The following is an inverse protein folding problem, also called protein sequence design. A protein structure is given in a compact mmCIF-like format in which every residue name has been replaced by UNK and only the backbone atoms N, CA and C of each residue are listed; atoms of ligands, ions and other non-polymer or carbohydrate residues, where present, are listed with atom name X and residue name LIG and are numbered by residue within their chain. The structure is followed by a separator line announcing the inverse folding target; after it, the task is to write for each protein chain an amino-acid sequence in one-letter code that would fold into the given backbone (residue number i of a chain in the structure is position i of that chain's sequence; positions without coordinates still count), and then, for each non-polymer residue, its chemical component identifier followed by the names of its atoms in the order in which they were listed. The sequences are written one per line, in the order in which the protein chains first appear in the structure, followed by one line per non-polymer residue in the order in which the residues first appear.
data_IF_725366088656
#
_entry.id   IF_725366088656
#
_cell.length_a   1.000
_cell.length_b   1.000
_cell.length_c   1.000
_cell.angle_alpha   90.00
_cell.angle_beta   90.00
_cell.angle_gamma   90.00
#
_symmetry.space_group_name_H-M   'P 1'
#
loop_
_entity.id
_entity.type
_entity.pdbx_description
1 polymer ?
#
# COMPACT_ATOMS: atom_id res chain seq x y z
N UNK A 1 -5.37 -2.32 -22.47
CA UNK A 1 -3.77 -2.85 -22.17
C UNK A 1 -3.39 -2.33 -20.82
N UNK A 2 -2.61 -3.05 -20.06
CA UNK A 2 -2.59 -2.89 -18.27
C UNK A 2 -1.37 -1.05 -18.55
N UNK A 3 -1.91 -0.36 -17.79
CA UNK A 3 -0.83 0.83 -17.49
C UNK A 3 0.35 0.96 -17.40
N UNK A 4 1.70 1.43 -16.95
CA UNK A 4 2.76 1.21 -16.50
C UNK A 4 2.82 2.62 -16.68
N UNK A 5 3.79 3.39 -15.24
CA UNK A 5 3.67 4.34 -14.84
C UNK A 5 5.05 4.60 -13.85
N UNK A 6 6.59 5.32 -14.18
CA UNK A 6 6.99 5.15 -12.77
C UNK A 6 7.57 6.71 -12.83
N UNK A 7 8.05 7.02 -11.17
CA UNK A 7 8.00 8.34 -10.77
C UNK A 7 9.31 8.20 -9.68
N UNK A 8 10.11 9.28 -9.98
CA UNK A 8 11.26 9.01 -9.07
C UNK A 8 10.58 10.04 -6.96
N UNK A 9 9.53 11.02 -7.83
CA UNK A 9 9.12 11.96 -7.04
C UNK A 9 7.69 11.81 -7.30
N UNK A 10 6.48 11.53 -6.65
CA UNK A 10 5.23 12.32 -6.91
C UNK A 10 4.27 12.65 -5.80
N UNK A 11 3.21 13.29 -6.03
CA UNK A 11 3.08 14.31 -4.81
C UNK A 11 1.75 12.91 -4.61
N UNK A 12 0.96 12.68 -5.85
CA UNK A 12 0.05 11.56 -5.64
C UNK A 12 0.17 10.66 -6.64
N UNK A 13 0.13 9.02 -6.34
CA UNK A 13 0.60 7.85 -7.12
C UNK A 13 -1.19 7.30 -7.55
N UNK A 14 -1.33 7.45 -8.55
CA UNK A 14 -2.57 6.65 -8.41
C UNK A 14 -2.65 5.17 -9.65
N UNK A 15 -2.68 4.18 -9.38
CA UNK A 15 -3.22 2.96 -10.32
C UNK A 15 -4.47 2.61 -10.51
N UNK A 16 -4.98 2.57 -11.71
CA UNK A 16 -6.32 2.08 -12.21
C UNK A 16 -6.11 1.33 -12.69
N UNK A 17 -5.64 -0.24 -12.90
CA UNK A 17 -5.52 -1.49 -13.72
C UNK A 17 -4.61 -1.28 -14.16
N UNK A 18 -3.20 -2.36 -13.91
CA UNK A 18 -2.08 -1.68 -14.33
C UNK A 18 -0.75 -1.87 -13.36
N UNK A 19 0.54 -0.88 -13.48
CA UNK A 19 1.58 -1.10 -12.48
C UNK A 19 1.86 -0.37 -12.22
N UNK A 20 2.26 0.70 -11.20
CA UNK A 20 3.06 2.07 -10.90
C UNK A 20 3.88 1.95 -9.63
N UNK A 21 5.45 2.62 -10.35
CA UNK A 21 6.21 2.64 -9.39
C UNK A 21 6.70 3.79 -8.97
N UNK A 22 7.15 4.10 -7.72
CA UNK A 22 7.62 5.85 -7.44
C UNK A 22 8.33 5.17 -6.06
N UNK A 23 10.03 5.95 -6.43
CA UNK A 23 10.53 5.56 -5.17
C UNK A 23 10.21 6.84 -3.72
N UNK A 24 9.53 7.58 -3.74
CA UNK A 24 8.97 8.29 -3.39
C UNK A 24 7.63 9.09 -3.15
N UNK A 25 6.48 8.90 -2.45
CA UNK A 25 5.20 9.22 -3.14
C UNK A 25 4.61 10.03 -1.12
N UNK A 26 3.80 10.81 -1.58
CA UNK A 26 3.11 11.55 -0.48
C UNK A 26 1.95 10.57 -0.11
N UNK A 27 1.37 10.28 -1.30
CA UNK A 27 0.15 8.96 -0.85
C UNK A 27 0.38 8.21 -2.76
N UNK A 28 -0.21 7.14 -2.20
CA UNK A 28 -0.04 6.04 -3.35
C UNK A 28 -1.35 5.51 -2.86
N UNK A 29 -2.06 5.19 -3.99
CA UNK A 29 -3.34 4.68 -4.50
C UNK A 29 -3.75 3.64 -5.15
N UNK A 30 -3.97 2.39 -4.83
CA UNK A 30 -4.08 1.25 -6.22
C UNK A 30 -5.36 0.46 -5.80
N UNK A 31 -5.91 0.48 -6.97
CA UNK A 31 -7.44 0.41 -7.61
C UNK A 31 -7.61 -0.95 -8.60
N UNK A 32 -7.30 -2.33 -8.46
CA UNK A 32 -7.26 -3.06 -9.44
C UNK A 32 -6.37 -3.42 -9.97
N UNK A 33 -4.61 -3.09 -9.37
CA UNK A 33 -3.67 -3.15 -10.23
C UNK A 33 -2.60 -3.47 -9.48
N UNK A 34 -1.22 -3.12 -9.48
CA UNK A 34 0.07 -3.01 -8.57
C UNK A 34 0.70 -1.83 -9.03
N UNK A 35 0.90 -1.13 -7.00
CA UNK A 35 1.38 -0.23 -7.19
C UNK A 35 2.57 -0.51 -6.13
N UNK A 36 4.16 -0.11 -6.29
CA UNK A 36 5.16 0.16 -5.37
C UNK A 36 5.96 1.57 -5.14
N UNK A 37 6.39 1.15 -3.78
CA UNK A 37 6.87 2.74 -3.37
C UNK A 37 8.04 2.12 -2.59
N UNK A 38 8.95 3.08 -2.57
CA UNK A 38 10.12 2.75 -1.63
C UNK A 38 9.70 3.25 -0.56
N UNK A 39 9.11 5.01 -0.68
CA UNK A 39 8.65 5.24 0.51
C UNK A 39 7.12 6.52 0.69
N UNK A 40 6.09 6.21 1.05
CA UNK A 40 5.13 6.63 1.00
C UNK A 40 4.47 7.35 2.54
N UNK A 41 4.05 8.40 2.38
CA UNK A 41 3.10 8.72 3.39
C UNK A 41 1.79 7.96 4.29
N UNK A 42 1.52 7.99 2.64
CA UNK A 42 -0.01 6.90 2.89
C UNK A 42 -0.49 6.04 1.63
N UNK A 43 -0.52 4.53 1.95
CA UNK A 43 -0.94 3.48 0.77
C UNK A 43 -2.04 3.61 0.86
N UNK A 44 -3.33 3.07 -0.18
CA UNK A 44 -4.02 2.80 0.43
C UNK A 44 -4.70 1.72 -0.83
N UNK A 45 -4.96 0.51 -0.89
CA UNK A 45 -5.24 0.06 -1.63
C UNK A 45 -6.64 -0.74 -2.12
N UNK A 46 -7.12 -0.46 -3.43
CA UNK A 46 -8.53 -0.92 -3.24
C UNK A 46 -8.68 -2.59 -4.49
N UNK A 47 -8.80 -3.58 -3.84
CA UNK A 47 -9.09 -4.63 -5.14
C UNK A 47 -7.77 -5.23 -5.76
N UNK A 48 -6.59 -4.71 -5.28
CA UNK A 48 -5.35 -4.91 -5.88
C UNK A 48 -4.37 -5.21 -4.81
N UNK A 49 -2.93 -4.91 -5.17
CA UNK A 49 -1.65 -5.27 -4.79
C UNK A 49 -0.99 -3.51 -4.29
N UNK A 50 -0.93 -3.58 -3.21
CA UNK A 50 0.40 -2.22 -2.46
C UNK A 50 1.71 -2.75 -2.27
N UNK A 51 2.49 -2.07 -2.32
CA UNK A 51 4.07 -2.58 -1.66
C UNK A 51 5.00 -1.07 -1.40
N UNK A 52 5.00 -1.26 -0.12
CA UNK A 52 5.82 -0.02 0.11
C UNK A 52 7.32 -0.45 1.19
N UNK A 53 8.47 -0.14 0.74
CA UNK A 53 8.91 -0.78 1.84
C UNK A 53 9.28 0.22 3.65
N UNK A 54 8.39 1.92 3.05
CA UNK A 54 7.97 2.13 4.54
C UNK A 54 7.16 3.10 4.41
N UNK A 55 6.03 2.99 5.06
CA UNK A 55 5.09 3.67 5.02
C UNK A 55 4.80 4.38 6.81
N UNK A 56 3.79 5.43 6.84
CA UNK A 56 3.34 5.77 8.03
C UNK A 56 2.14 5.17 8.20
N UNK A 57 1.40 5.16 7.43
CA UNK A 57 -0.19 4.52 7.37
C UNK A 57 -0.95 3.77 6.03
N UNK A 58 -0.83 2.83 6.58
CA UNK A 58 -1.56 1.52 5.70
C UNK A 58 -2.90 1.61 5.96
N UNK A 59 -3.49 1.53 4.39
CA UNK A 59 -5.43 1.34 4.58
C UNK A 59 -5.55 0.24 3.20
N UNK A 60 -5.59 -1.27 3.73
CA UNK A 60 -6.12 -2.41 2.80
C UNK A 60 -7.86 -2.43 2.49
N UNK A 61 -8.56 -2.52 1.33
CA UNK A 61 -9.78 -2.63 0.67
C UNK A 61 -9.93 -3.67 0.42
N UNK A 62 -9.92 -4.76 0.30
CA UNK A 62 -10.58 -6.18 -0.98
C UNK A 62 -9.06 -6.61 -1.63
N UNK A 63 -7.84 -6.47 -0.44
CA UNK A 63 -6.86 -6.60 -1.71
C UNK A 63 -5.43 -6.40 -0.97
N UNK A 64 -4.42 -6.54 -1.59
CA UNK A 64 -3.11 -6.73 -0.71
C UNK A 64 -2.73 -5.50 -0.28
N UNK A 65 -2.21 -5.28 0.88
CA UNK A 65 -0.68 -4.63 0.95
C UNK A 65 0.04 -5.08 2.18
N UNK A 66 1.15 -4.60 1.28
CA UNK A 66 2.55 -5.44 2.05
C UNK A 66 3.59 -3.72 2.17
N UNK A 67 3.85 -3.69 3.50
CA UNK A 67 4.98 -2.57 4.37
C UNK A 67 6.29 -3.46 5.28
N UNK A 68 7.38 -2.69 4.55
CA UNK A 68 8.60 -3.13 5.50
C UNK A 68 8.79 -2.53 6.82
N UNK A 69 8.00 -1.27 6.79
CA UNK A 69 7.68 -0.84 8.11
C UNK A 69 6.72 0.42 8.22
N UNK A 70 5.30 -0.04 8.93
CA UNK A 70 4.23 1.37 9.12
C UNK A 70 4.38 1.47 10.27
N UNK A 71 3.63 2.63 10.48
CA UNK A 71 3.11 3.07 12.33
C UNK A 71 1.48 2.60 12.18
N UNK A 72 0.79 3.02 11.33
CA UNK A 72 -0.24 2.07 11.83
C UNK A 72 -1.11 1.51 9.90
N UNK A 73 -1.93 0.07 10.42
CA UNK A 73 -2.09 -0.33 9.47
C UNK A 73 -4.01 -0.64 9.68
N UNK A 74 -4.44 -0.69 8.60
CA UNK A 74 -5.62 -0.68 8.56
C UNK A 74 -6.47 -1.74 7.48
N UNK A 75 -6.90 -2.53 8.03
CA UNK A 75 -7.54 -4.10 6.72
C UNK A 75 -8.72 -3.69 6.76
N UNK A 76 -9.59 -4.08 5.98
CA UNK A 76 -11.25 -4.45 5.81
C UNK A 76 -11.28 -5.33 4.55
N UNK A 77 -11.60 -6.30 4.38
CA UNK A 77 -12.03 -7.21 3.60
C UNK A 77 -10.73 -7.85 2.80
N UNK A 78 -9.46 -7.48 3.28
CA UNK A 78 -8.47 -8.02 2.73
C UNK A 78 -7.09 -8.59 3.56
N UNK A 79 -5.91 -8.41 2.77
CA UNK A 79 -4.85 -8.76 3.63
C UNK A 79 -3.51 -7.51 3.84
N UNK A 80 -3.20 -7.42 4.89
CA UNK A 80 -2.23 -6.46 5.39
C UNK A 80 -0.99 -7.18 5.80
N UNK A 81 0.44 -7.21 5.49
CA UNK A 81 1.24 -7.53 6.00
C UNK A 81 2.41 -5.95 6.40
N UNK A 82 2.84 -6.53 7.82
CA UNK A 82 4.11 -5.37 7.92
C UNK A 82 4.66 -5.87 8.87
N UNK A 83 6.38 -5.56 8.10
CA UNK A 83 7.52 -6.30 8.88
C UNK A 83 7.71 -5.64 10.47
N UNK A 84 7.14 -4.46 10.37
CA UNK A 84 7.17 -4.02 11.36
C UNK A 84 5.97 -2.12 11.88
N UNK A 85 5.08 -2.96 12.21
CA UNK A 85 4.12 -1.90 12.81
C UNK A 85 3.92 -1.48 14.26
N UNK A 86 3.15 -0.11 14.55
CA UNK A 86 3.11 0.11 16.07
C UNK A 86 1.81 0.16 16.34
N UNK A 87 0.78 -0.02 15.48
CA UNK A 87 -0.64 -0.21 15.80
C UNK A 87 -1.33 -0.87 14.33
N UNK A 88 -2.15 -1.59 14.80
CA UNK A 88 -2.89 -2.64 13.80
C UNK A 88 -4.39 -2.69 14.20
N UNK A 89 -5.39 -2.55 12.71
CA UNK A 89 -6.80 -2.67 12.91
C UNK A 89 -7.31 -3.61 11.94
N UNK A 90 -8.07 -4.50 12.22
CA UNK A 90 -8.42 -5.41 11.03
C UNK A 90 -9.62 -5.62 11.26
N UNK A 91 -10.86 -5.60 10.04
CA UNK A 91 -11.97 -5.58 10.22
C UNK A 91 -12.73 -6.40 8.96
N UNK A 92 -12.65 -8.11 9.32
CA UNK A 92 -12.90 -8.97 7.76
C UNK A 92 -12.47 -9.30 7.34
N UNK A 93 -11.04 -8.86 7.45
CA UNK A 93 -9.80 -9.26 6.78
C UNK A 93 -8.52 -9.92 7.43
N UNK A 94 -7.52 -10.34 7.28
CA UNK A 94 -6.29 -10.29 7.84
C UNK A 94 -5.32 -9.35 8.18
N UNK A 95 -4.90 -9.60 9.16
CA UNK A 95 -3.20 -8.41 9.16
C UNK A 95 -2.12 -9.69 9.67
N UNK A 96 -1.24 -9.08 9.47
CA UNK A 96 0.27 -9.85 10.28
C UNK A 96 1.38 -8.89 10.47
N UNK A 97 1.77 -8.49 11.38
CA UNK A 97 2.80 -7.75 12.21
C UNK A 97 3.78 -8.50 12.99
N UNK A 98 5.10 -8.16 12.01
CA UNK A 98 6.39 -9.21 13.30
C UNK A 98 6.79 -7.42 14.17
N UNK A 99 7.56 -7.29 14.92
CA UNK A 99 7.71 -6.19 15.86
C UNK A 99 9.19 -5.90 15.77
#
# INVERSE_FOLDING_TARGET
MPSFSTSSRSKQEACKGGFSTSSRSKQEACKGGFSTSSRSKQEACKGGFSTSSRSKQEACKGGFSTSSRSKQEACKGGFSTSSRSKQEACKGGFSTSSH
#
